data_IF_254638237454
#
_entry.id   IF_254638237454
#
_cell.length_a   1.000
_cell.length_b   1.000
_cell.length_c   1.000
_cell.angle_alpha   90.00
_cell.angle_beta   90.00
_cell.angle_gamma   90.00
#
_symmetry.space_group_name_H-M   'P 1'
#
loop_
_entity.id
_entity.type
_entity.pdbx_description
1 polymer ?
#
# COMPACT_ATOMS: atom_id res chain seq x y z
N UNK A 1 5.25 12.41 18.40
CA UNK A 1 4.51 13.25 18.25
C UNK A 1 3.04 12.92 18.95
N UNK A 2 2.43 13.71 19.11
CA UNK A 2 1.25 13.53 20.27
C UNK A 2 0.23 13.38 19.59
N UNK A 3 -0.88 12.42 19.73
CA UNK A 3 -2.21 12.09 19.12
C UNK A 3 -3.09 13.37 19.33
N UNK A 4 -3.77 14.23 18.72
CA UNK A 4 -4.62 15.42 18.71
C UNK A 4 -6.26 14.74 19.41
N UNK A 5 -6.46 15.61 19.87
CA UNK A 5 -8.21 15.50 20.54
C UNK A 5 -8.93 14.92 19.66
N UNK A 6 -8.94 16.18 18.36
CA UNK A 6 -10.44 15.07 17.34
C UNK A 6 -10.05 13.68 16.70
N UNK A 7 -8.45 13.62 16.32
CA UNK A 7 -8.17 11.89 15.89
C UNK A 7 -8.30 11.15 17.32
N UNK A 8 -8.09 11.29 18.24
CA UNK A 8 -8.58 10.01 19.22
C UNK A 8 -10.16 10.37 19.34
N UNK A 9 -11.05 11.08 19.03
CA UNK A 9 -12.64 11.03 18.95
C UNK A 9 -13.06 10.20 17.69
N UNK A 10 -12.19 10.77 16.18
CA UNK A 10 -12.80 9.41 15.64
C UNK A 10 -12.04 8.18 15.52
N UNK A 11 -11.10 7.89 16.10
CA UNK A 11 -10.74 6.91 16.64
C UNK A 11 -11.18 5.87 17.26
N UNK A 12 -11.90 6.43 18.66
CA UNK A 12 -13.01 6.06 19.36
C UNK A 12 -14.33 5.17 18.57
N UNK A 13 -14.76 6.63 17.29
CA UNK A 13 -16.36 6.64 16.69
C UNK A 13 -15.89 5.43 15.76
N UNK A 14 -14.40 5.08 15.24
CA UNK A 14 -14.67 4.03 14.24
C UNK A 14 -14.49 2.55 15.17
N UNK A 15 -14.36 2.46 16.71
CA UNK A 15 -14.87 1.32 17.32
C UNK A 15 -16.12 0.98 17.63
N UNK A 16 -16.87 1.66 17.06
CA UNK A 16 -18.46 1.55 17.34
C UNK A 16 -18.55 0.00 17.21
N UNK A 17 -19.86 -0.13 17.86
CA UNK A 17 -20.76 -1.59 17.22
C UNK A 17 -21.85 -0.90 16.50
N UNK A 18 -22.09 0.36 16.03
CA UNK A 18 -23.51 0.43 14.99
C UNK A 18 -22.33 0.94 13.64
N UNK A 19 -22.65 -0.30 12.76
CA UNK A 19 -22.45 0.06 11.43
C UNK A 19 -22.49 1.32 10.82
N UNK A 20 -23.66 1.84 11.13
CA UNK A 20 -24.18 3.35 10.30
C UNK A 20 -23.40 4.24 10.71
N UNK A 21 -22.81 4.29 11.96
CA UNK A 21 -22.45 4.98 13.08
C UNK A 21 -21.02 5.38 12.38
N UNK A 22 -20.20 3.88 12.47
CA UNK A 22 -18.39 3.74 11.49
C UNK A 22 -18.72 4.33 10.09
N UNK A 23 -19.97 4.18 9.68
CA UNK A 23 -19.70 4.48 7.64
C UNK A 23 -19.63 6.03 7.88
N UNK A 24 -20.68 6.63 8.98
CA UNK A 24 -20.66 8.11 8.98
C UNK A 24 -19.33 8.98 9.19
N UNK A 25 -18.54 7.92 10.04
CA UNK A 25 -17.52 8.57 10.68
C UNK A 25 -15.84 8.40 9.54
N UNK A 26 -16.47 7.64 8.72
CA UNK A 26 -15.90 7.47 7.39
C UNK A 26 -15.75 8.55 6.82
N UNK A 27 -17.02 8.60 6.16
CA UNK A 27 -17.15 10.26 5.16
C UNK A 27 -16.62 11.23 6.16
N UNK A 28 -16.45 11.58 7.35
CA UNK A 28 -16.26 12.61 7.78
C UNK A 28 -14.80 12.69 7.88
N UNK A 29 -14.03 11.76 7.68
CA UNK A 29 -12.36 11.87 8.21
C UNK A 29 -11.94 11.93 5.97
N UNK A 30 -13.19 12.65 5.35
CA UNK A 30 -12.43 12.34 4.10
C UNK A 30 -10.82 13.60 3.31
N UNK A 31 -11.61 14.74 4.60
CA UNK A 31 -10.53 15.70 4.94
C UNK A 31 -9.36 15.77 5.27
N UNK A 32 -9.58 15.03 6.57
CA UNK A 32 -8.79 14.68 7.53
C UNK A 32 -7.80 13.96 7.65
N UNK A 33 -7.09 12.95 6.97
CA UNK A 33 -6.57 11.97 7.01
C UNK A 33 -5.06 11.88 7.67
N UNK A 34 -4.80 11.96 9.17
CA UNK A 34 -3.56 11.93 9.69
C UNK A 34 -2.62 10.90 9.71
N UNK A 35 -1.89 10.30 9.80
CA UNK A 35 -1.21 8.76 10.61
C UNK A 35 -1.73 7.99 10.92
N UNK A 36 -2.55 8.64 12.32
CA UNK A 36 -2.94 7.89 13.66
C UNK A 36 -4.40 7.30 12.68
N UNK A 37 -4.99 8.43 12.09
CA UNK A 37 -6.63 7.74 11.45
C UNK A 37 -6.39 6.71 10.69
N UNK A 38 -5.07 6.89 9.67
CA UNK A 38 -4.69 6.12 8.70
C UNK A 38 -4.33 4.36 9.28
N UNK A 39 -3.66 4.33 10.12
CA UNK A 39 -3.67 3.33 10.95
C UNK A 39 -5.00 2.75 11.83
N UNK A 40 -5.79 3.63 12.41
CA UNK A 40 -6.90 3.04 12.61
C UNK A 40 -8.06 2.96 11.95
N UNK A 41 -8.08 2.98 10.11
CA UNK A 41 -9.07 2.78 9.09
C UNK A 41 -7.90 0.94 8.93
N UNK A 42 -6.83 0.88 8.87
CA UNK A 42 -6.60 -0.44 8.63
C UNK A 42 -6.92 -1.42 8.98
N UNK A 43 -6.80 -1.16 11.19
CA UNK A 43 -7.13 -1.79 12.54
C UNK A 43 -8.35 -2.03 11.83
N UNK A 44 -9.54 -1.19 11.60
CA UNK A 44 -10.71 -1.48 11.11
C UNK A 44 -10.88 -2.12 9.99
N UNK A 45 -10.56 -2.31 8.54
CA UNK A 45 -10.26 -3.05 7.87
C UNK A 45 -9.93 -4.80 7.96
N UNK A 46 -8.78 -4.67 9.21
CA UNK A 46 -8.70 -5.76 9.56
C UNK A 46 -9.70 -6.82 10.04
N UNK A 47 -10.05 -5.99 10.94
CA UNK A 47 -11.19 -6.08 12.09
C UNK A 47 -12.63 -6.47 11.80
N UNK A 48 -12.96 -5.91 10.81
CA UNK A 48 -14.42 -5.47 10.38
C UNK A 48 -14.89 -7.80 8.99
N UNK A 49 -16.05 -7.76 9.29
CA UNK A 49 -16.45 -8.74 8.35
C UNK A 49 -17.55 -8.09 7.24
N UNK A 50 -17.87 -6.69 7.43
CA UNK A 50 -18.89 -6.12 7.11
C UNK A 50 -18.47 -5.83 5.41
N UNK A 51 -19.11 -6.09 4.55
CA UNK A 51 -18.61 -5.83 3.07
C UNK A 51 -18.35 -3.81 3.01
N UNK A 52 -19.84 -3.39 3.31
CA UNK A 52 -19.92 -2.36 3.15
C UNK A 52 -18.88 -1.53 3.86
N UNK A 53 -18.06 -1.60 5.50
CA UNK A 53 -17.41 -0.94 6.04
C UNK A 53 -15.96 -1.18 5.37
N UNK A 54 -15.89 -2.52 4.84
CA UNK A 54 -14.53 -2.47 4.34
C UNK A 54 -14.34 -2.16 2.79
N UNK A 55 -15.39 -1.85 2.11
CA UNK A 55 -15.79 -1.30 0.88
C UNK A 55 -15.27 0.29 1.20
N UNK A 56 -15.95 0.95 2.21
CA UNK A 56 -15.90 2.56 2.68
C UNK A 56 -14.51 2.68 2.43
N UNK A 57 -13.71 1.61 3.71
CA UNK A 57 -12.32 1.84 4.31
C UNK A 57 -11.70 1.92 3.28
N UNK A 58 -11.49 0.82 2.46
CA UNK A 58 -10.38 0.88 0.68
C UNK A 58 -10.28 1.95 -0.44
N UNK A 59 -12.22 2.36 -0.37
CA UNK A 59 -11.98 3.82 -0.99
C UNK A 59 -11.63 4.74 -0.78
N UNK A 60 -11.57 4.88 1.01
CA UNK A 60 -11.16 6.43 1.44
C UNK A 60 -9.56 6.33 1.81
N UNK A 61 -9.27 4.83 1.72
CA UNK A 61 -7.68 4.91 1.92
C UNK A 61 -6.79 4.31 0.64
N UNK A 62 -7.92 4.28 -0.88
CA UNK A 62 -7.15 4.36 -2.26
C UNK A 62 -7.32 5.99 -2.89
N UNK A 63 -8.06 6.67 -2.15
CA UNK A 63 -8.07 8.35 -2.21
C UNK A 63 -7.21 9.07 -1.54
N UNK A 64 -6.57 8.59 -0.69
CA UNK A 64 -5.55 9.25 0.33
C UNK A 64 -4.36 10.15 -0.68
N UNK A 65 -4.38 11.38 -0.13
CA UNK A 65 -3.40 12.72 -0.76
C UNK A 65 -1.82 12.80 0.22
N UNK A 66 -2.37 12.71 1.36
CA UNK A 66 -1.46 13.03 2.65
C UNK A 66 -0.07 11.90 2.49
N UNK A 67 1.03 12.48 1.84
CA UNK A 67 2.23 11.73 2.03
C UNK A 67 2.93 11.27 2.97
N UNK A 68 2.53 11.69 4.32
CA UNK A 68 1.99 11.24 5.98
C UNK A 68 1.66 9.68 5.90
N UNK A 69 1.03 9.35 5.07
CA UNK A 69 0.29 8.57 5.01
C UNK A 69 1.02 6.51 4.55
N UNK A 70 1.91 7.17 3.99
CA UNK A 70 2.98 6.30 2.98
C UNK A 70 3.68 5.46 4.20
N UNK A 71 4.38 6.16 5.43
CA UNK A 71 5.00 4.90 6.35
C UNK A 71 4.18 4.21 7.09
N UNK A 72 2.70 4.53 7.17
CA UNK A 72 1.69 3.54 7.95
C UNK A 72 1.56 2.57 6.90
N UNK A 73 1.72 2.70 5.61
CA UNK A 73 1.30 2.11 4.77
C UNK A 73 2.43 0.97 4.95
N UNK A 74 3.14 1.33 4.55
CA UNK A 74 4.55 0.32 4.65
C UNK A 74 4.89 -0.73 5.52
N UNK A 75 4.79 -0.08 6.79
CA UNK A 75 4.83 -0.55 7.95
C UNK A 75 3.29 -1.90 8.11
N UNK A 76 2.29 -1.37 7.63
CA UNK A 76 1.36 -2.48 7.80
C UNK A 76 1.31 -4.04 7.12
N UNK A 77 2.15 -3.03 5.89
CA UNK A 77 2.15 -3.90 4.33
C UNK A 77 3.14 -5.34 4.93
N UNK A 78 4.10 -5.12 6.44
CA UNK A 78 5.38 -5.39 6.43
C UNK A 78 4.76 -6.22 7.61
N UNK A 79 3.80 -6.03 8.39
CA UNK A 79 3.21 -6.63 9.50
C UNK A 79 2.39 -7.64 9.43
N UNK A 80 2.71 -8.72 9.52
CA UNK A 80 2.11 -10.24 10.19
C UNK A 80 0.36 -10.39 10.34
N UNK A 81 0.19 -9.39 11.41
CA UNK A 81 -1.11 -8.78 11.63
C UNK A 81 -2.13 -8.69 10.52
N UNK A 82 -1.63 -7.77 9.75
CA UNK A 82 -2.59 -8.07 8.55
C UNK A 82 -1.85 -8.73 7.10
N UNK A 83 -1.72 -9.90 7.56
CA UNK A 83 -1.10 -10.27 6.23
C UNK A 83 -2.60 -11.05 5.71
N UNK A 84 -3.91 -10.50 6.20
CA UNK A 84 -5.08 -11.40 5.82
C UNK A 84 -5.92 -10.30 5.08
N UNK A 85 -5.81 -8.66 4.74
CA UNK A 85 -5.68 -7.55 4.01
C UNK A 85 -4.65 -6.89 3.40
N UNK A 86 -3.54 -7.86 3.55
CA UNK A 86 -1.95 -7.38 2.75
C UNK A 86 -2.06 -7.04 1.29
N UNK A 87 -3.16 -7.57 0.70
CA UNK A 87 -3.39 -7.48 -0.61
C UNK A 87 -4.26 -6.29 -1.12
N UNK A 88 -4.93 -5.96 -0.62
CA UNK A 88 -5.84 -4.69 -0.40
C UNK A 88 -4.82 -3.40 -0.17
N UNK A 89 -4.18 -3.33 0.95
CA UNK A 89 -3.24 -2.50 1.41
C UNK A 89 -2.07 -2.32 0.56
N UNK A 90 -1.45 -3.28 -0.40
CA UNK A 90 -0.82 -3.03 -1.71
C UNK A 90 -1.71 -2.58 -2.77
N UNK A 91 -2.67 -2.82 -3.35
CA UNK A 91 -3.48 -2.55 -4.15
C UNK A 91 -3.86 -0.63 -4.06
N UNK A 92 -3.85 -0.57 -2.32
CA UNK A 92 -4.12 1.04 -2.41
C UNK A 92 -3.01 2.08 -2.63
N UNK A 93 -2.28 1.35 -2.57
CA UNK A 93 -0.61 2.27 -3.16
C UNK A 93 -0.49 2.49 -4.05
N UNK A 94 -0.74 1.93 -5.14
CA UNK A 94 -0.76 2.26 -6.19
C UNK A 94 -1.99 2.84 -6.73
N UNK A 95 -3.68 3.04 -6.56
CA UNK A 95 -4.67 3.51 -6.33
C UNK A 95 -4.48 4.99 -5.91
N UNK A 96 -3.72 5.60 -4.95
CA UNK A 96 -3.83 6.77 -4.15
C UNK A 96 -2.57 7.50 -5.04
N UNK A 97 -1.73 7.22 -5.81
CA UNK A 97 -1.01 7.43 -6.53
C UNK A 97 0.24 8.61 -5.92
N UNK A 98 0.03 7.81 -4.35
CA UNK A 98 1.37 8.76 -3.71
C UNK A 98 2.77 7.68 -4.12
N UNK A 99 4.01 8.52 -3.63
CA UNK A 99 5.28 8.44 -4.11
C UNK A 99 5.65 7.45 -3.38
N UNK A 100 6.03 6.01 -3.33
CA UNK A 100 6.91 5.27 -2.92
C UNK A 100 8.07 4.83 -3.56
N UNK A 101 8.84 5.48 -4.20
CA UNK A 101 9.80 5.21 -4.38
C UNK A 101 11.13 4.85 -3.52
N UNK A 102 11.27 5.53 -2.36
CA UNK A 102 12.13 4.82 -0.87
C UNK A 102 11.92 3.75 -0.75
N UNK A 103 11.05 2.90 -1.02
CA UNK A 103 9.91 1.96 -0.79
C UNK A 103 10.66 0.19 -1.72
N UNK A 104 11.02 0.79 -2.85
CA UNK A 104 10.95 -0.35 -4.37
C UNK A 104 11.46 -1.25 -3.62
N UNK A 105 12.53 -1.69 -2.58
CA UNK A 105 12.93 -3.05 -1.99
C UNK A 105 11.73 -3.70 -1.30
N UNK A 106 10.62 -2.89 -0.96
CA UNK A 106 9.94 -3.32 0.11
C UNK A 106 9.07 -4.51 -0.65
N UNK A 107 8.23 -3.66 -2.24
CA UNK A 107 7.50 -3.91 -3.15
C UNK A 107 8.44 -4.96 -3.86
N UNK A 108 9.39 -5.30 -3.73
CA UNK A 108 10.42 -6.24 -4.74
C UNK A 108 10.23 -7.70 -3.97
N UNK A 109 10.20 -7.13 -2.58
CA UNK A 109 10.19 -8.52 -1.45
C UNK A 109 9.29 -8.89 -1.94
N UNK A 110 8.19 -8.17 -1.96
CA UNK A 110 6.83 -9.11 -1.83
C UNK A 110 6.39 -9.74 -3.23
N UNK A 111 6.92 -8.95 -4.42
CA UNK A 111 6.90 -9.56 -5.81
C UNK A 111 7.73 -11.34 -5.33
N UNK A 112 8.49 -11.28 -5.06
CA UNK A 112 9.12 -12.32 -4.87
C UNK A 112 8.80 -13.55 -3.79
N UNK A 113 8.33 -13.07 -2.69
CA UNK A 113 8.28 -13.85 -1.68
C UNK A 113 6.66 -14.23 -1.28
N UNK A 114 5.73 -13.02 -1.69
CA UNK A 114 4.16 -13.88 -1.29
C UNK A 114 3.48 -14.34 -2.53
N UNK A 115 2.51 -14.41 -1.58
CA UNK A 115 1.52 -15.07 -3.52
C UNK A 115 1.28 -14.79 -4.62
N UNK A 116 0.91 -15.07 -5.73
CA UNK A 116 0.49 -14.18 -6.79
C UNK A 116 -0.19 -12.94 -6.58
N UNK A 117 -1.35 -13.66 -6.01
CA UNK A 117 -2.12 -11.96 -5.97
C UNK A 117 -1.40 -10.62 -5.54
N UNK A 118 -1.12 -10.77 -3.99
CA UNK A 118 -0.14 -9.91 -3.48
C UNK A 118 1.07 -9.49 -4.10
N UNK A 119 1.86 -10.58 -4.94
CA UNK A 119 3.20 -10.09 -6.00
C UNK A 119 2.82 -9.44 -7.46
N UNK A 120 1.47 -9.45 -7.69
CA UNK A 120 0.95 -8.98 -9.12
C UNK A 120 0.50 -7.57 -8.40
N UNK A 121 -0.22 -7.22 -7.24
CA UNK A 121 -0.20 -5.91 -6.44
C UNK A 121 0.81 -5.11 -6.33
N UNK A 122 1.92 -5.66 -6.01
CA UNK A 122 3.10 -4.63 -5.75
C UNK A 122 4.14 -4.30 -6.79
N UNK A 123 3.67 -5.69 -7.84
CA UNK A 123 4.22 -5.41 -9.39
C UNK A 123 3.54 -4.08 -9.70
N UNK A 124 2.39 -3.92 -9.75
CA UNK A 124 1.51 -2.50 -10.08
C UNK A 124 1.76 -1.98 -9.36
N UNK A 125 2.24 -1.30 -7.75
CA UNK A 125 2.90 -0.49 -7.26
C UNK A 125 4.43 0.15 -8.12
N UNK A 126 4.88 -1.22 -8.33
CA UNK A 126 6.34 -0.13 -9.11
C UNK A 126 6.15 -0.07 -10.39
N UNK A 127 5.06 -0.41 -10.69
CA UNK A 127 4.44 0.05 -12.84
C UNK A 127 4.33 0.83 -12.85
N UNK A 128 3.88 1.66 -11.52
CA UNK A 128 3.00 2.79 -11.56
C UNK A 128 4.13 4.20 -10.16
N UNK A 129 4.85 3.63 -9.79
CA UNK A 129 5.96 4.36 -9.53
C UNK A 129 6.92 5.03 -9.95
N UNK A 130 7.01 6.24 -9.31
CA UNK A 130 7.67 7.81 -9.71
C UNK A 130 9.23 8.19 -9.03
N UNK A 131 9.69 9.02 -8.95
CA UNK A 131 10.79 9.65 -8.51
C UNK A 131 12.26 8.65 -8.14
N UNK A 132 13.01 9.96 -8.13
CA UNK A 132 14.15 9.63 -8.03
C UNK A 132 14.76 8.45 -7.15
N UNK A 133 15.17 7.71 -7.69
CA UNK A 133 15.86 5.77 -7.13
C UNK A 133 17.06 5.74 -7.32
N UNK A 134 17.68 5.98 -6.19
CA UNK A 134 19.41 5.24 -6.62
C UNK A 134 19.96 4.47 -7.24
N UNK A 135 20.54 4.65 -8.29
CA UNK A 135 21.77 3.44 -8.94
C UNK A 135 21.65 2.23 -8.64
N UNK A 136 22.51 2.59 -7.40
CA UNK A 136 23.02 1.36 -6.48
C UNK A 136 22.03 0.38 -5.72
N UNK A 137 20.70 0.95 -5.63
CA UNK A 137 19.34 0.44 -4.88
C UNK A 137 19.07 -0.50 -5.97
N UNK A 138 18.89 0.38 -7.25
CA UNK A 138 18.10 -0.43 -8.29
C UNK A 138 19.12 -1.40 -9.01
N UNK A 139 20.62 -1.66 -8.70
CA UNK A 139 21.48 -2.61 -8.93
C UNK A 139 21.33 -3.70 -8.14
N UNK A 140 20.91 -3.49 -6.93
CA UNK A 140 20.72 -4.38 -5.76
C UNK A 140 19.62 -5.22 -5.93
N UNK A 141 18.25 -4.44 -6.24
CA UNK A 141 17.17 -5.41 -6.41
C UNK A 141 17.27 -6.09 -7.37
N UNK A 142 18.12 -5.63 -8.58
CA UNK A 142 17.78 -6.68 -10.27
C UNK A 142 19.23 -7.47 -10.22
N UNK A 143 19.77 -7.73 -8.99
CA UNK A 143 20.77 -9.08 -8.47
C UNK A 143 19.94 -10.05 -8.00
N UNK A 144 18.87 -9.39 -6.69
CA UNK A 144 17.79 -9.78 -6.09
C UNK A 144 16.75 -10.81 -6.88
N UNK A 145 15.96 -10.46 -7.99
CA UNK A 145 15.09 -10.57 -8.94
C UNK A 145 15.89 -11.50 -9.76
N UNK A 146 16.87 -11.27 -10.38
CA UNK A 146 17.49 -12.23 -10.93
C UNK A 146 17.91 -13.76 -10.29
N UNK A 147 18.36 -14.03 -8.97
CA UNK A 147 18.31 -14.55 -8.24
C UNK A 147 17.32 -15.54 -8.07
N UNK A 148 16.05 -14.87 -7.64
CA UNK A 148 14.36 -15.43 -7.42
C UNK A 148 14.25 -16.25 -8.98
N UNK A 149 14.46 -15.63 -10.05
CA UNK A 149 14.03 -16.32 -11.34
C UNK A 149 14.34 -17.51 -11.30
N UNK A 150 15.91 -18.09 -10.46
CA UNK A 150 16.24 -19.53 -10.71
C UNK A 150 15.23 -20.75 -10.54
N UNK A 151 14.30 -20.32 -9.56
CA UNK A 151 13.66 -21.32 -8.68
C UNK A 151 11.98 -20.70 -9.18
N UNK A 152 11.65 -20.21 -9.80
CA UNK A 152 10.37 -18.51 -9.80
C UNK A 152 9.63 -19.98 -10.80
N UNK A 153 8.32 -20.14 -9.77
CA UNK A 153 7.27 -20.99 -10.90
C UNK A 153 6.81 -19.71 -12.11
N UNK A 154 6.48 -20.25 -13.08
CA UNK A 154 6.06 -19.81 -14.22
C UNK A 154 5.29 -18.17 -14.01
N UNK A 155 4.40 -18.52 -13.34
CA UNK A 155 3.49 -16.72 -13.09
C UNK A 155 4.29 -16.32 -12.17
N UNK A 156 5.33 -16.55 -11.50
CA UNK A 156 6.19 -15.46 -10.81
C UNK A 156 7.48 -14.91 -11.87
N UNK A 157 8.19 -15.97 -12.79
CA UNK A 157 8.77 -15.42 -13.70
C UNK A 157 8.19 -14.98 -14.61
N UNK A 158 6.97 -14.73 -14.96
CA UNK A 158 6.05 -13.73 -15.93
C UNK A 158 6.32 -12.27 -14.95
N UNK A 159 5.84 -12.16 -13.73
CA UNK A 159 6.51 -10.83 -12.51
C UNK A 159 7.40 -10.15 -13.10
N UNK A 160 8.24 -11.33 -12.25
CA UNK A 160 10.01 -10.98 -12.42
C UNK A 160 10.91 -10.76 -13.62
N UNK A 161 10.34 -10.88 -14.65
CA UNK A 161 11.12 -10.68 -15.96
C UNK A 161 10.01 -9.67 -16.21
N UNK A 162 9.01 -9.18 -15.91
CA UNK A 162 8.62 -7.95 -16.27
C UNK A 162 9.36 -6.77 -15.13
N UNK A 163 9.69 -7.04 -13.85
CA UNK A 163 9.91 -5.92 -13.02
C UNK A 163 11.52 -5.35 -14.01
N UNK A 164 12.41 -6.51 -14.26
CA UNK A 164 13.60 -6.26 -15.12
C UNK A 164 13.48 -5.54 -16.04
N UNK A 165 12.11 -5.57 -16.78
CA UNK A 165 12.34 -4.57 -17.85
C UNK A 165 12.15 -2.96 -17.72
N UNK A 166 11.46 -2.67 -16.42
CA UNK A 166 10.82 -1.46 -15.98
C UNK A 166 11.27 -0.90 -14.87
N UNK A 167 12.31 -1.48 -14.30
CA UNK A 167 12.93 -0.78 -12.87
C UNK A 167 13.83 0.11 -13.47
N UNK A 168 14.86 0.36 -14.23
CA UNK A 168 15.59 1.04 -14.69
C UNK A 168 14.97 2.10 -15.26
N UNK A 169 13.59 2.38 -15.68
CA UNK A 169 12.91 3.41 -16.56
C UNK A 169 11.69 3.81 -15.67
N UNK A 170 11.71 3.93 -14.36
CA UNK A 170 10.99 4.36 -13.33
C UNK A 170 11.25 5.51 -13.80
N UNK A 171 10.34 6.77 -14.06
CA UNK A 171 10.48 8.24 -14.22
C UNK A 171 10.50 8.96 -13.11
N UNK A 172 10.77 10.19 -13.11
CA UNK A 172 11.70 11.07 -12.22
C UNK A 172 10.41 12.18 -11.71
N UNK A 173 9.48 12.29 -12.34
CA UNK A 173 8.18 13.04 -12.46
C UNK A 173 6.82 12.04 -12.39
N UNK A 174 5.90 12.39 -11.80
CA UNK A 174 4.56 11.06 -12.59
C UNK A 174 4.52 12.06 -13.78
N UNK A 175 3.87 11.20 -14.85
CA UNK A 175 3.38 11.33 -16.17
C UNK A 175 1.95 11.20 -15.79
N UNK A 176 1.36 12.71 -16.01
CA UNK A 176 -0.17 12.89 -15.91
C UNK A 176 -0.33 12.68 -17.84
N UNK A 177 -0.49 11.48 -17.86
CA UNK A 177 -1.31 11.03 -19.49
C UNK A 177 -2.90 12.06 -19.27
N UNK A 178 -2.50 12.82 -19.95
CA UNK A 178 -3.99 13.55 -20.21
C UNK A 178 -4.73 13.19 -21.28
#
# INVERSE_FOLDING_TARGET
MTIDVKSKEILSNLKSTDPEFILETIDKIRESGNRFIVAGLIDLLHETDLPEIKKSVLNLLSELKNKESVPVFIEAIQDEKYAGVRKELVACCWQNGLTYNEYLPVFIDLVINEEFQVAFEAFTVIENMFGRIEDEIIDKEIVKVKDALTNATEQKAYLLNGLLAIVHDIPEEQEFND
#
